data_IF_736591453932
#
_entry.id   IF_736591453932
#
_cell.length_a   1.000
_cell.length_b   1.000
_cell.length_c   1.000
_cell.angle_alpha   90.00
_cell.angle_beta   90.00
_cell.angle_gamma   90.00
#
_symmetry.space_group_name_H-M   'P 1'
#
loop_
_entity.id
_entity.type
_entity.pdbx_description
1 polymer ?
#
# COMPACT_ATOMS: atom_id res chain seq x y z
N UNK A 1 -34.60 26.21 2.38
CA UNK A 1 -36.09 26.29 2.08
C UNK A 1 -36.59 27.54 1.98
N UNK A 2 -36.97 27.18 0.44
CA UNK A 2 -37.63 28.30 0.15
C UNK A 2 -39.05 28.97 0.72
N UNK A 3 -38.94 30.32 1.04
CA UNK A 3 -40.27 30.89 1.67
C UNK A 3 -40.88 31.95 0.71
N UNK A 4 -42.43 32.24 0.62
CA UNK A 4 -42.92 33.24 -0.09
C UNK A 4 -44.08 34.12 0.33
N UNK A 5 -44.16 35.06 0.42
CA UNK A 5 -44.94 36.21 1.37
C UNK A 5 -46.13 36.45 0.84
N UNK A 6 -47.87 36.08 1.01
CA UNK A 6 -48.65 36.08 0.31
C UNK A 6 -49.18 37.34 0.64
N UNK A 7 -49.34 38.62 -0.01
CA UNK A 7 -49.85 39.77 0.66
C UNK A 7 -51.37 39.94 -0.15
N UNK A 8 -51.99 40.11 1.08
CA UNK A 8 -53.33 39.78 0.74
C UNK A 8 -53.90 41.39 1.47
N UNK A 9 -54.98 41.91 0.70
CA UNK A 9 -55.71 43.12 0.84
C UNK A 9 -56.93 43.11 1.08
N UNK A 10 -57.31 43.08 2.40
CA UNK A 10 -59.10 43.28 2.64
C UNK A 10 -59.36 44.04 3.17
N UNK A 11 -60.79 44.64 2.81
CA UNK A 11 -61.06 45.57 2.81
C UNK A 11 -62.40 45.44 4.34
N UNK A 12 -61.48 45.69 5.34
CA UNK A 12 -62.20 45.51 6.90
C UNK A 12 -60.89 45.19 7.94
N UNK A 13 -61.23 45.87 9.21
CA UNK A 13 -60.12 45.69 10.33
C UNK A 13 -59.82 44.03 10.94
N UNK A 14 -60.65 42.54 10.39
CA UNK A 14 -59.86 41.74 11.02
C UNK A 14 -58.91 40.95 10.13
N UNK A 15 -58.03 40.66 10.89
CA UNK A 15 -56.85 39.82 9.87
C UNK A 15 -57.49 38.52 8.96
N UNK A 16 -57.30 38.33 8.08
CA UNK A 16 -57.77 37.13 7.24
C UNK A 16 -57.13 35.49 8.11
N UNK A 17 -57.51 34.74 8.13
CA UNK A 17 -56.44 33.66 8.33
C UNK A 17 -56.24 32.67 7.00
N UNK A 18 -55.05 31.82 7.32
CA UNK A 18 -54.78 31.32 6.29
C UNK A 18 -54.77 29.88 6.32
N UNK A 19 -55.21 28.98 5.50
CA UNK A 19 -54.88 27.60 5.82
C UNK A 19 -53.99 27.06 4.38
N UNK A 20 -53.47 25.71 4.29
CA UNK A 20 -52.94 25.16 3.23
C UNK A 20 -53.73 23.64 3.03
N UNK A 21 -54.51 23.34 1.92
CA UNK A 21 -54.65 22.28 1.59
C UNK A 21 -53.86 21.17 1.75
N UNK A 22 -52.89 20.97 2.08
CA UNK A 22 -51.88 20.28 2.63
C UNK A 22 -50.26 20.97 2.63
N UNK A 23 -50.48 20.86 4.24
CA UNK A 23 -49.62 21.38 4.77
C UNK A 23 -47.98 20.37 4.64
N UNK A 24 -47.98 19.59 4.61
CA UNK A 24 -46.80 18.66 3.82
C UNK A 24 -46.02 19.03 2.72
N UNK A 25 -46.96 19.71 1.47
CA UNK A 25 -46.25 20.09 0.64
C UNK A 25 -46.19 21.36 0.76
N UNK A 26 -46.50 22.17 1.40
CA UNK A 26 -46.53 23.85 1.48
C UNK A 26 -47.44 24.00 2.75
N UNK A 27 -47.19 24.71 3.95
CA UNK A 27 -47.46 24.96 5.23
C UNK A 27 -47.79 26.82 4.84
N UNK A 28 -48.14 27.24 5.39
CA UNK A 28 -48.85 29.03 5.93
C UNK A 28 -48.43 28.99 7.33
N UNK A 29 -48.08 29.99 7.72
CA UNK A 29 -48.33 30.74 8.86
C UNK A 29 -49.41 31.68 8.83
N UNK A 30 -49.49 32.27 10.05
CA UNK A 30 -51.12 33.41 10.41
C UNK A 30 -50.15 34.82 9.89
N UNK A 31 -49.34 34.78 9.38
CA UNK A 31 -48.46 36.34 8.47
C UNK A 31 -48.50 35.82 6.81
N UNK A 32 -49.18 34.67 6.65
CA UNK A 32 -48.90 34.24 5.09
C UNK A 32 -48.05 33.83 4.68
N UNK A 33 -46.89 33.83 5.08
CA UNK A 33 -45.89 33.48 4.83
C UNK A 33 -45.67 31.98 4.82
N UNK A 34 -45.79 31.28 3.52
CA UNK A 34 -45.54 30.26 2.28
C UNK A 34 -43.61 29.41 2.92
N UNK A 35 -44.24 28.30 3.16
CA UNK A 35 -43.02 27.50 3.45
C UNK A 35 -43.44 26.07 2.26
N UNK A 36 -42.32 26.48 1.77
CA UNK A 36 -42.24 24.95 0.50
C UNK A 36 -41.48 24.17 1.68
N UNK A 37 -42.02 22.42 1.40
CA UNK A 37 -41.41 21.52 2.34
C UNK A 37 -41.51 20.49 1.39
N UNK A 38 -42.01 20.08 0.61
CA UNK A 38 -42.08 18.62 -0.35
C UNK A 38 -42.54 18.92 -1.55
N UNK A 39 -42.04 18.58 -2.87
CA UNK A 39 -42.54 18.52 -3.97
C UNK A 39 -44.07 17.93 -3.88
N UNK A 40 -45.03 18.51 -5.03
CA UNK A 40 -46.32 18.73 -4.86
C UNK A 40 -46.83 20.11 -5.14
N UNK A 41 -48.55 19.86 -4.96
CA UNK A 41 -49.42 20.73 -4.99
C UNK A 41 -50.12 21.13 -4.04
N UNK A 42 -50.32 22.60 -3.13
CA UNK A 42 -51.06 22.48 -2.75
C UNK A 42 -51.58 24.20 -2.45
N UNK A 43 -53.04 24.18 -2.22
CA UNK A 43 -53.56 25.62 -2.21
C UNK A 43 -53.92 26.57 -0.95
N UNK A 44 -53.25 27.29 -0.82
CA UNK A 44 -53.38 28.53 0.31
C UNK A 44 -54.54 29.01 -0.11
N UNK A 45 -55.36 28.93 1.35
CA UNK A 45 -56.92 29.76 1.33
C UNK A 45 -56.48 30.87 2.41
N UNK A 46 -57.26 31.85 2.20
CA UNK A 46 -57.25 33.10 2.88
C UNK A 46 -58.61 33.65 3.02
N UNK A 47 -58.65 33.45 4.46
CA UNK A 47 -60.49 33.95 4.36
C UNK A 47 -60.66 35.04 5.66
N UNK A 48 -61.26 35.88 4.87
CA UNK A 48 -61.87 37.08 5.95
C UNK A 48 -63.44 37.31 6.33
N UNK A 49 -64.28 36.74 7.18
CA UNK A 49 -65.48 37.00 7.24
C UNK A 49 -66.31 35.91 6.16
N UNK A 50 -66.99 37.11 5.25
CA UNK A 50 -67.32 36.39 4.12
C UNK A 50 -66.59 36.36 2.67
N UNK A 51 -65.29 37.00 2.10
CA UNK A 51 -64.58 36.78 1.78
C UNK A 51 -63.38 35.52 1.28
N UNK A 52 -63.38 34.93 0.21
CA UNK A 52 -62.41 33.80 0.39
C UNK A 52 -61.41 34.16 -0.96
N UNK A 53 -60.41 34.03 -0.85
CA UNK A 53 -59.55 33.73 -2.14
C UNK A 53 -58.00 32.99 -1.82
N UNK A 54 -57.90 32.20 -3.21
CA UNK A 54 -57.18 31.22 -3.06
C UNK A 54 -56.09 31.50 -3.73
N UNK A 55 -54.50 30.45 -3.14
CA UNK A 55 -53.89 30.66 -4.66
C UNK A 55 -53.08 29.13 -4.21
N UNK A 56 -52.78 28.43 -6.14
CA UNK A 56 -52.17 26.71 -6.07
C UNK A 56 -50.85 27.23 -6.17
N UNK A 57 -50.26 27.25 -4.86
CA UNK A 57 -48.50 26.29 -5.08
C UNK A 57 -48.13 25.82 -5.68
N UNK A 58 -46.97 25.06 -6.62
CA UNK A 58 -46.47 24.00 -6.75
C UNK A 58 -45.42 24.32 -6.10
N UNK A 59 -44.92 23.22 -5.68
CA UNK A 59 -43.05 22.66 -5.05
C UNK A 59 -42.75 22.13 -6.13
N UNK A 60 -41.90 22.03 -6.98
CA UNK A 60 -41.12 21.19 -8.08
C UNK A 60 -40.01 20.67 -7.14
N UNK A 61 -39.99 19.56 -7.79
CA UNK A 61 -38.86 18.97 -7.37
C UNK A 61 -37.12 19.46 -7.62
N UNK A 62 -36.07 19.33 -6.35
CA UNK A 62 -35.21 20.10 -6.96
C UNK A 62 -34.56 18.95 -7.43
N UNK A 63 -33.59 20.13 -8.99
CA UNK A 63 -32.73 18.76 -9.81
C UNK A 63 -31.74 19.05 -9.42
N UNK A 64 -30.62 17.68 -8.93
CA UNK A 64 -29.10 17.97 -9.25
C UNK A 64 -28.23 17.26 -10.59
N UNK A 65 -27.74 17.69 -11.07
CA UNK A 65 -26.57 17.20 -11.96
C UNK A 65 -25.47 17.11 -11.37
N UNK A 66 -24.33 16.66 -11.70
CA UNK A 66 -23.21 15.98 -12.00
C UNK A 66 -22.55 16.82 -12.96
N UNK A 67 -21.44 16.62 -13.14
CA UNK A 67 -20.03 17.09 -14.32
C UNK A 67 -20.14 16.01 -15.00
N UNK A 68 -20.01 15.03 -13.80
CA UNK A 68 -19.51 13.85 -14.86
C UNK A 68 -19.67 12.59 -13.96
N UNK A 69 -20.59 11.27 -14.47
CA UNK A 69 -21.29 10.18 -13.56
C UNK A 69 -20.03 9.15 -13.48
N UNK A 70 -19.32 9.16 -14.22
CA UNK A 70 -18.35 8.10 -14.00
C UNK A 70 -16.97 8.81 -13.86
N UNK A 71 -15.81 8.18 -12.88
CA UNK A 71 -14.28 8.46 -12.71
C UNK A 71 -13.63 7.41 -12.60
N UNK A 72 -12.71 7.58 -12.94
CA UNK A 72 -11.44 6.52 -13.24
C UNK A 72 -10.46 7.29 -12.66
N UNK A 73 -9.32 6.90 -11.34
CA UNK A 73 -8.16 7.13 -11.01
C UNK A 73 -7.38 5.82 -10.83
N UNK A 74 -5.55 6.61 -10.48
CA UNK A 74 -5.00 5.85 -10.50
C UNK A 74 -5.03 6.18 -8.43
N UNK A 75 -4.40 4.96 -7.59
CA UNK A 75 -4.16 5.26 -6.09
C UNK A 75 -3.56 6.90 -6.33
N UNK A 76 -3.45 7.75 -4.66
CA UNK A 76 -3.15 8.69 -4.48
C UNK A 76 -3.73 9.92 -5.61
N UNK A 77 -4.34 9.48 -6.53
CA UNK A 77 -4.94 10.83 -7.20
C UNK A 77 -6.06 11.07 -6.99
N UNK A 78 -6.34 12.28 -7.43
CA UNK A 78 -7.76 13.14 -6.95
C UNK A 78 -8.41 13.83 -8.12
N UNK A 79 -9.26 13.91 -8.19
CA UNK A 79 -10.24 15.19 -9.04
C UNK A 79 -10.97 15.51 -8.41
N UNK A 80 -11.58 16.52 -8.81
CA UNK A 80 -12.60 17.49 -8.44
C UNK A 80 -14.40 16.97 -9.07
N UNK A 81 -15.55 16.55 -8.51
CA UNK A 81 -16.87 16.63 -8.60
C UNK A 81 -17.40 17.81 -8.55
N UNK A 82 -18.11 18.37 -9.73
CA UNK A 82 -18.99 19.57 -9.29
C UNK A 82 -20.27 19.19 -9.08
N UNK A 83 -21.37 19.25 -8.85
CA UNK A 83 -22.19 19.60 -8.71
C UNK A 83 -23.45 20.72 -8.61
N UNK A 84 -24.34 21.19 -10.02
CA UNK A 84 -25.51 22.10 -9.71
C UNK A 84 -26.56 21.71 -9.22
N UNK A 85 -27.67 22.49 -8.83
CA UNK A 85 -28.60 22.23 -8.53
C UNK A 85 -29.93 23.45 -8.83
N UNK A 86 -30.70 23.02 -9.03
CA UNK A 86 -31.91 24.12 -9.31
C UNK A 86 -32.45 25.21 -8.26
N UNK A 87 -31.84 24.61 -7.04
CA UNK A 87 -32.03 25.61 -6.01
C UNK A 87 -31.18 26.47 -5.67
N UNK A 88 -29.55 26.40 -6.15
CA UNK A 88 -28.58 26.82 -5.37
C UNK A 88 -28.16 26.77 -4.22
N UNK A 89 -28.54 25.80 -3.48
CA UNK A 89 -28.38 25.47 -2.27
C UNK A 89 -27.18 24.17 -1.83
N UNK A 90 -26.62 24.21 -0.73
CA UNK A 90 -25.65 23.99 -0.75
C UNK A 90 -25.32 22.37 -0.68
N UNK A 91 -24.27 21.55 -2.06
CA UNK A 91 -24.23 20.49 -1.75
C UNK A 91 -23.34 19.46 -1.02
N UNK A 92 -24.36 18.45 -0.29
CA UNK A 92 -23.58 17.52 0.63
C UNK A 92 -22.99 16.34 -0.12
N UNK A 93 -21.61 16.13 0.54
CA UNK A 93 -20.92 14.59 -0.52
C UNK A 93 -21.00 13.61 0.42
N UNK A 94 -21.18 12.66 0.10
CA UNK A 94 -20.60 11.18 0.82
C UNK A 94 -20.20 10.05 -0.29
N UNK A 95 -19.29 9.43 -0.35
CA UNK A 95 -18.44 8.26 -0.43
C UNK A 95 -19.05 6.90 0.45
N UNK A 96 -19.71 6.06 -0.39
CA UNK A 96 -20.20 4.68 0.27
C UNK A 96 -19.19 3.89 0.78
N UNK A 97 -17.58 3.78 -0.10
CA UNK A 97 -16.45 2.78 0.59
C UNK A 97 -15.53 4.30 1.05
N UNK A 98 -15.22 4.59 2.19
CA UNK A 98 -14.05 6.17 2.20
C UNK A 98 -12.75 5.25 1.99
N UNK A 99 -12.70 3.61 2.04
CA UNK A 99 -11.66 3.20 2.28
C UNK A 99 -10.75 3.17 0.65
N UNK A 100 -11.82 2.93 -0.38
CA UNK A 100 -11.31 3.10 -1.86
C UNK A 100 -10.73 4.51 -2.82
N UNK A 101 -11.95 5.30 -2.34
CA UNK A 101 -11.71 6.91 -2.50
C UNK A 101 -13.08 7.49 -1.51
N UNK A 102 -12.42 8.37 -0.84
CA UNK A 102 -12.50 9.45 -0.24
C UNK A 102 -12.93 11.24 -0.77
N UNK A 103 -14.08 11.85 -0.64
CA UNK A 103 -14.87 12.92 -0.93
C UNK A 103 -14.65 14.10 -0.01
N UNK A 104 -14.80 15.21 -0.67
CA UNK A 104 -14.40 16.27 0.63
C UNK A 104 -15.59 17.20 0.19
N UNK A 105 -15.84 18.18 1.40
CA UNK A 105 -16.97 18.75 1.89
C UNK A 105 -17.40 20.07 -0.25
N UNK A 106 -15.92 19.97 -0.66
CA UNK A 106 -15.89 20.62 -2.03
C UNK A 106 -16.11 19.85 -3.20
N UNK A 107 -16.17 18.09 -2.85
CA UNK A 107 -16.68 17.56 -4.19
C UNK A 107 -15.08 17.23 -4.33
N UNK A 108 -13.70 16.95 -4.08
CA UNK A 108 -12.25 16.53 -4.44
C UNK A 108 -12.48 15.30 -4.06
N UNK A 109 -12.48 14.16 -4.79
CA UNK A 109 -12.45 12.65 -4.54
C UNK A 109 -10.99 12.61 -4.82
N UNK A 110 -10.40 11.56 -3.63
CA UNK A 110 -9.31 11.40 -3.53
C UNK A 110 -9.33 9.52 -3.49
N UNK A 111 -8.36 9.30 -4.27
CA UNK A 111 -7.86 7.35 -4.53
C UNK A 111 -7.23 7.28 -3.48
N UNK A 112 -7.71 6.20 -2.54
CA UNK A 112 -7.07 5.30 -2.00
C UNK A 112 -6.41 4.02 -1.85
N UNK A 113 -7.51 3.08 -2.15
CA UNK A 113 -7.08 1.98 -2.31
C UNK A 113 -7.91 0.77 -4.29
N UNK A 114 -7.19 0.09 -4.81
CA UNK A 114 -8.25 -0.02 -5.99
C UNK A 114 -9.80 -1.08 -5.44
N UNK A 115 -10.39 -0.79 -6.59
CA UNK A 115 -11.89 -0.84 -6.43
C UNK A 115 -12.84 -0.32 -6.86
N UNK A 116 -14.24 -0.32 -6.71
CA UNK A 116 -15.35 -0.01 -6.91
C UNK A 116 -15.87 1.14 -5.68
N UNK A 117 -16.77 2.29 -5.81
CA UNK A 117 -16.91 2.67 -5.19
C UNK A 117 -18.19 3.97 -5.55
N UNK A 118 -18.89 4.47 -4.89
CA UNK A 118 -20.13 5.55 -5.17
C UNK A 118 -19.92 7.38 -4.51
N UNK A 119 -19.59 7.75 -5.12
CA UNK A 119 -19.65 9.49 -4.68
C UNK A 119 -21.20 9.72 -4.51
N UNK A 120 -21.75 10.44 -3.71
CA UNK A 120 -23.19 10.86 -4.06
C UNK A 120 -23.16 12.28 -3.64
N UNK A 121 -23.46 12.95 -4.26
CA UNK A 121 -24.09 14.24 -4.44
C UNK A 121 -25.49 14.58 -4.45
N UNK A 122 -26.07 15.46 -2.84
CA UNK A 122 -27.39 15.19 -2.19
C UNK A 122 -27.68 16.89 -2.28
N UNK A 123 -29.02 17.10 -2.15
CA UNK A 123 -29.43 18.46 -2.67
C UNK A 123 -30.55 18.65 -1.87
N UNK A 124 -31.24 19.09 -1.00
CA UNK A 124 -33.11 18.94 -0.43
C UNK A 124 -33.87 17.47 -0.73
N UNK A 125 -32.77 17.00 -0.35
CA UNK A 125 -33.06 15.58 -0.44
C UNK A 125 -32.97 14.76 -1.91
N UNK A 126 -32.98 15.30 -2.83
CA UNK A 126 -32.70 14.28 -3.94
C UNK A 126 -31.17 14.62 -3.89
N UNK A 127 -30.78 12.90 -4.88
CA UNK A 127 -29.53 12.99 -4.60
C UNK A 127 -28.86 12.28 -6.34
N UNK A 128 -27.72 12.48 -6.72
CA UNK A 128 -26.99 11.60 -7.91
C UNK A 128 -25.58 11.20 -7.89
N UNK A 129 -25.61 10.37 -8.42
CA UNK A 129 -24.30 9.13 -7.89
C UNK A 129 -23.27 9.12 -9.23
N UNK A 130 -22.11 9.56 -8.85
CA UNK A 130 -20.58 8.88 -9.41
C UNK A 130 -20.24 7.78 -9.11
N UNK A 131 -20.08 7.14 -10.29
CA UNK A 131 -19.32 5.49 -10.08
C UNK A 131 -17.63 6.26 -10.16
N UNK A 132 -16.97 5.77 -8.55
CA UNK A 132 -15.67 6.01 -9.26
C UNK A 132 -14.76 4.85 -8.80
N UNK A 133 -14.18 4.46 -9.88
CA UNK A 133 -13.43 3.05 -9.96
C UNK A 133 -11.87 3.80 -9.54
N UNK A 134 -11.15 3.16 -9.07
CA UNK A 134 -9.72 3.18 -8.33
C UNK A 134 -9.11 1.89 -9.48
N UNK A 135 -8.41 2.23 -9.83
CA UNK A 135 -7.26 1.20 -10.82
C UNK A 135 -6.31 0.67 -10.11
N UNK A 136 -6.32 -1.19 -9.85
CA UNK A 136 -5.37 -1.92 -9.83
C UNK A 136 -3.85 -1.37 -10.21
N UNK A 137 -2.57 -1.33 -9.66
CA UNK A 137 -1.40 -0.50 -10.09
C UNK A 137 -0.75 -1.55 -10.96
N UNK A 138 -0.42 -0.93 -11.87
CA UNK A 138 1.01 -1.78 -12.72
C UNK A 138 2.27 -2.07 -11.93
N UNK A 139 2.38 -3.25 -11.38
CA UNK A 139 3.69 -3.44 -10.41
C UNK A 139 5.00 -3.75 -12.11
N UNK A 140 5.81 -3.73 -11.89
CA UNK A 140 7.01 -4.37 -12.23
C UNK A 140 8.27 -4.35 -11.77
N UNK A 141 8.30 -5.60 -11.04
CA UNK A 141 10.47 -5.94 -10.29
C UNK A 141 10.99 -6.57 -11.47
N UNK A 142 12.46 -5.96 -11.12
CA UNK A 142 13.81 -6.65 -12.42
C UNK A 142 14.76 -6.38 -10.77
N UNK A 143 15.85 -7.66 -11.25
CA UNK A 143 15.19 -8.95 -12.32
C UNK A 143 14.15 -9.30 -11.11
N UNK A 144 13.51 -10.50 -12.09
CA UNK A 144 13.00 -11.67 -11.53
C UNK A 144 13.41 -12.52 -11.05
N UNK A 145 15.10 -13.29 -11.20
CA UNK A 145 15.93 -13.87 -10.64
C UNK A 145 17.29 -13.46 -10.12
N UNK A 146 17.94 -13.16 -9.27
CA UNK A 146 19.32 -13.03 -9.15
C UNK A 146 19.50 -14.26 -8.18
N UNK A 147 21.46 -14.50 -8.33
CA UNK A 147 22.15 -15.45 -7.91
C UNK A 147 23.19 -14.65 -6.83
N UNK A 148 23.67 -14.62 -5.47
CA UNK A 148 24.67 -14.51 -4.41
C UNK A 148 25.67 -15.11 -4.07
N UNK A 149 26.63 -15.04 -3.49
CA UNK A 149 27.40 -15.12 -2.60
C UNK A 149 26.52 -14.76 -1.23
N UNK A 150 27.13 -15.64 0.09
CA UNK A 150 26.86 -15.13 1.06
C UNK A 150 27.67 -14.07 1.63
N UNK A 151 26.75 -12.61 2.05
CA UNK A 151 27.23 -11.67 1.89
C UNK A 151 27.10 -10.49 1.04
N UNK A 152 26.85 -11.14 -0.29
CA UNK A 152 26.58 -10.03 -1.24
C UNK A 152 25.41 -9.54 -1.03
N UNK A 153 24.78 -8.21 -1.58
CA UNK A 153 23.70 -7.59 -1.05
C UNK A 153 23.52 -7.15 -3.14
N UNK A 154 22.19 -7.10 -3.44
CA UNK A 154 22.01 -6.53 -4.52
C UNK A 154 20.48 -5.88 -3.95
N UNK A 155 20.49 -4.63 -5.15
CA UNK A 155 19.18 -3.77 -5.02
C UNK A 155 18.32 -4.08 -6.05
N UNK A 156 17.42 -4.69 -5.84
CA UNK A 156 15.87 -4.85 -6.73
C UNK A 156 15.49 -3.52 -6.92
N UNK A 157 15.14 -3.32 -8.44
CA UNK A 157 14.02 -2.42 -9.05
C UNK A 157 12.91 -2.65 -8.85
N UNK A 158 11.90 -1.65 -8.34
CA UNK A 158 10.58 -1.82 -8.84
C UNK A 158 10.16 -0.14 -9.23
N UNK A 159 9.03 -0.43 -10.52
CA UNK A 159 8.19 0.43 -10.83
C UNK A 159 6.58 0.39 -10.59
N UNK A 160 6.31 1.29 -10.42
CA UNK A 160 4.77 1.21 -9.90
C UNK A 160 3.84 1.94 -10.75
N UNK A 161 2.94 2.00 -11.54
CA UNK A 161 1.77 3.31 -11.31
C UNK A 161 0.82 4.03 -10.69
N UNK A 162 0.74 3.75 -9.23
CA UNK A 162 0.45 3.96 -8.17
C UNK A 162 1.98 4.64 -7.14
N UNK A 163 1.45 5.78 -6.75
CA UNK A 163 2.38 6.05 -5.97
C UNK A 163 2.52 5.52 -4.46
N UNK A 164 1.84 4.44 -4.07
CA UNK A 164 2.01 3.61 -2.71
C UNK A 164 3.22 3.55 -2.55
N UNK A 165 3.70 3.40 -1.01
CA UNK A 165 5.09 2.74 -1.09
C UNK A 165 5.25 1.58 -1.11
N UNK A 166 6.41 0.36 -1.99
CA UNK A 166 6.48 -0.58 -1.71
C UNK A 166 6.72 -1.71 -0.93
N UNK A 167 5.47 -2.51 -0.31
CA UNK A 167 6.57 -3.26 0.55
C UNK A 167 6.94 -4.59 0.49
N UNK A 168 8.09 -4.84 1.15
CA UNK A 168 9.03 -6.01 0.66
C UNK A 168 8.72 -7.11 1.68
N UNK A 169 9.22 -8.42 1.63
CA UNK A 169 8.88 -9.30 2.16
C UNK A 169 9.97 -10.56 1.64
N UNK A 170 10.20 -11.77 2.36
CA UNK A 170 10.56 -12.97 2.09
C UNK A 170 10.31 -13.68 3.28
N UNK A 171 10.17 -15.21 2.26
CA UNK A 171 9.70 -15.51 2.53
C UNK A 171 10.66 -17.36 3.36
N UNK A 172 12.19 -16.61 3.16
CA UNK A 172 12.90 -17.18 4.09
C UNK A 172 14.16 -16.40 4.50
N UNK A 173 14.18 -15.43 5.67
CA UNK A 173 15.17 -14.65 6.32
C UNK A 173 16.62 -15.24 6.33
N UNK A 174 16.40 -17.04 6.76
CA UNK A 174 17.81 -17.64 6.56
C UNK A 174 18.50 -17.64 5.70
N UNK A 175 18.16 -17.45 4.53
CA UNK A 175 18.16 -17.51 3.09
C UNK A 175 19.36 -16.00 2.67
N UNK A 176 18.14 -15.41 2.83
CA UNK A 176 17.84 -14.09 2.13
C UNK A 176 16.88 -13.10 2.63
N UNK A 177 17.27 -11.88 2.92
CA UNK A 177 17.21 -10.67 3.35
C UNK A 177 16.62 -9.46 2.86
N UNK A 178 15.57 -8.68 3.03
CA UNK A 178 15.18 -7.54 2.03
C UNK A 178 14.78 -6.71 3.06
N UNK A 179 15.62 -5.32 2.70
CA UNK A 179 15.25 -4.08 3.48
C UNK A 179 13.56 -3.37 2.74
N UNK A 180 13.33 -1.85 3.72
CA UNK A 180 12.28 -1.35 2.75
C UNK A 180 12.49 -0.78 1.59
N UNK A 181 13.93 -0.69 1.32
CA UNK A 181 13.79 -0.04 0.32
C UNK A 181 14.27 -1.12 -0.83
N UNK A 182 14.29 -2.36 -0.92
CA UNK A 182 14.46 -3.12 -1.82
C UNK A 182 15.56 -3.74 -2.34
N UNK A 183 16.72 -3.11 -1.04
CA UNK A 183 18.29 -4.24 -0.48
C UNK A 183 18.34 -5.50 -0.34
N UNK A 184 18.53 -6.27 -1.38
CA UNK A 184 18.24 -7.78 -0.82
C UNK A 184 19.96 -8.22 0.08
N UNK A 185 20.15 -8.54 0.83
CA UNK A 185 21.34 -9.38 1.22
C UNK A 185 21.53 -11.14 1.71
N UNK A 186 22.11 -11.26 1.14
CA UNK A 186 22.09 -13.21 1.05
C UNK A 186 23.05 -13.33 2.26
N UNK A 187 22.34 -14.19 3.16
CA UNK A 187 22.48 -15.07 4.90
C UNK A 187 23.60 -15.94 4.76
N UNK A 188 22.50 -17.53 3.90
CA UNK A 188 23.38 -18.70 3.80
C UNK A 188 22.58 -19.20 2.51
N UNK A 189 23.68 -20.36 2.07
CA UNK A 189 23.18 -20.63 0.67
C UNK A 189 22.08 -21.30 0.88
N UNK A 190 20.89 -21.51 -0.02
CA UNK A 190 19.79 -21.94 -0.49
C UNK A 190 19.31 -20.80 -1.47
N UNK A 191 17.53 -21.16 -1.54
CA UNK A 191 16.91 -20.71 -2.18
C UNK A 191 15.66 -19.63 -1.54
N UNK A 192 15.27 -18.56 -1.44
CA UNK A 192 14.53 -17.99 -0.95
C UNK A 192 13.42 -16.55 -2.39
N UNK A 193 12.35 -16.24 -1.87
CA UNK A 193 11.77 -15.03 -2.62
C UNK A 193 11.80 -14.31 -1.72
N UNK A 194 12.49 -13.29 -2.91
CA UNK A 194 11.69 -11.92 -2.14
C UNK A 194 10.00 -11.47 -2.98
N UNK A 195 9.00 -10.81 -2.46
CA UNK A 195 7.80 -10.46 -2.34
C UNK A 195 7.86 -8.69 -2.75
N UNK A 196 7.82 -8.46 -3.65
CA UNK A 196 7.33 -6.58 -3.52
C UNK A 196 5.38 -6.73 -3.69
N UNK A 197 5.02 -5.79 -2.71
CA UNK A 197 3.37 -5.42 -3.06
C UNK A 197 3.41 -4.38 -2.72
N UNK A 198 2.43 -3.48 -3.84
CA UNK A 198 1.94 -2.47 -3.94
C UNK A 198 0.66 -2.36 -4.53
N UNK A 199 0.10 -2.15 -3.20
CA UNK A 199 -2.44 -1.90 -3.60
C UNK A 199 -2.18 -3.41 -3.68
N UNK A 200 -1.63 -3.97 -3.07
CA UNK A 200 -2.44 -5.59 -3.40
C UNK A 200 -1.90 -6.23 -4.63
N UNK A 201 -1.15 -5.57 -5.40
CA UNK A 201 -0.31 -6.34 -6.12
C UNK A 201 1.21 -6.86 -6.20
N UNK A 202 1.32 -8.36 -6.24
CA UNK A 202 2.68 -8.37 -5.70
C UNK A 202 3.51 -9.52 -6.59
N UNK A 203 4.57 -9.30 -7.31
CA UNK A 203 5.58 -9.47 -7.47
C UNK A 203 6.58 -10.32 -7.05
N UNK A 204 7.52 -11.10 -7.63
CA UNK A 204 8.16 -11.81 -7.18
C UNK A 204 9.99 -12.16 -7.54
N UNK A 205 10.82 -12.00 -7.13
CA UNK A 205 12.15 -12.07 -7.22
C UNK A 205 12.91 -13.45 -6.76
N UNK A 206 13.43 -14.43 -7.69
CA UNK A 206 13.56 -15.68 -6.81
C UNK A 206 15.66 -15.23 -6.44
N UNK A 207 15.84 -15.78 -5.16
CA UNK A 207 17.08 -15.25 -4.66
C UNK A 207 17.57 -16.76 -4.64
N UNK A 208 18.74 -17.16 -5.26
CA UNK A 208 19.85 -18.25 -4.93
C UNK A 208 20.88 -17.52 -5.07
N UNK A 209 20.98 -18.23 -3.10
CA UNK A 209 22.90 -17.88 -2.42
C UNK A 209 23.13 -19.46 -2.67
N UNK A 210 24.22 -19.24 -3.62
CA UNK A 210 25.11 -20.56 -3.83
C UNK A 210 26.00 -21.06 -2.55
N UNK A 211 26.32 -22.04 -2.97
CA UNK A 211 27.39 -22.48 -2.27
C UNK A 211 28.80 -22.46 -2.63
N UNK A 212 29.64 -22.04 -1.83
CA UNK A 212 31.15 -21.92 -2.21
C UNK A 212 31.62 -23.16 -2.90
N UNK A 213 32.95 -22.62 -3.51
CA UNK A 213 33.82 -23.85 -3.78
C UNK A 213 34.94 -23.57 -3.03
N UNK A 214 35.68 -24.80 -1.97
CA UNK A 214 36.94 -24.23 -1.87
C UNK A 214 38.05 -24.96 -2.53
N UNK A 215 38.91 -24.36 -2.56
CA UNK A 215 39.90 -25.31 -2.55
C UNK A 215 41.29 -25.11 -2.50
N UNK A 216 42.61 -25.62 -2.01
CA UNK A 216 43.49 -25.38 -0.96
C UNK A 216 44.29 -25.54 -2.49
N UNK A 217 45.48 -24.66 -2.20
CA UNK A 217 46.83 -24.64 -3.34
C UNK A 217 47.47 -25.81 -3.64
N UNK A 218 47.36 -26.41 -1.91
CA UNK A 218 48.08 -27.78 -1.82
C UNK A 218 47.41 -28.96 -1.38
N UNK A 219 47.17 -29.92 -1.85
CA UNK A 219 46.30 -31.28 -1.16
C UNK A 219 47.31 -31.49 0.51
N UNK A 220 48.87 -32.00 0.09
CA UNK A 220 49.32 -32.22 1.35
C UNK A 220 50.11 -31.30 1.83
N UNK A 221 51.13 -31.55 2.70
CA UNK A 221 52.55 -30.76 3.56
C UNK A 221 52.76 -31.73 4.42
N UNK A 222 54.11 -31.19 4.74
CA UNK A 222 55.03 -31.85 5.25
C UNK A 222 55.82 -31.27 6.10
N UNK A 223 55.81 -31.21 7.24
CA UNK A 223 56.79 -30.53 8.72
C UNK A 223 57.27 -30.73 9.70
N UNK A 224 58.16 -30.77 10.25
CA UNK A 224 58.77 -31.04 11.39
C UNK A 224 57.56 -30.32 13.01
N UNK A 225 57.92 -30.80 14.01
CA UNK A 225 58.08 -30.22 15.38
C UNK A 225 58.48 -29.01 15.48
N UNK A 226 57.99 -27.70 16.00
CA UNK A 226 57.76 -26.58 16.06
C UNK A 226 58.09 -26.23 14.40
N UNK A 227 57.85 -26.17 13.49
CA UNK A 227 57.69 -25.24 11.46
C UNK A 227 56.23 -25.15 11.76
N UNK A 228 56.58 -23.59 11.15
CA UNK A 228 55.00 -23.32 11.07
C UNK A 228 55.08 -22.79 9.41
N UNK A 229 54.04 -23.08 8.90
CA UNK A 229 53.60 -23.00 7.47
C UNK A 229 51.98 -21.99 6.76
N UNK A 230 52.12 -21.51 5.85
CA UNK A 230 50.41 -20.79 5.90
C UNK A 230 50.00 -21.52 5.13
N UNK A 231 48.66 -22.09 4.98
CA UNK A 231 47.74 -22.89 3.97
C UNK A 231 47.02 -22.13 3.59
N UNK A 232 46.83 -21.95 2.23
CA UNK A 232 45.85 -20.81 1.02
C UNK A 232 44.99 -22.09 1.16
N UNK A 233 43.76 -21.20 1.36
CA UNK A 233 42.24 -22.20 0.56
C UNK A 233 41.67 -20.89 -0.10
N UNK A 234 41.64 -21.21 -1.48
CA UNK A 234 40.94 -19.98 -2.35
C UNK A 234 39.43 -20.53 -2.18
N UNK A 235 38.57 -19.36 -1.66
CA UNK A 235 36.83 -19.51 -2.19
C UNK A 235 36.33 -18.75 -3.11
N UNK A 236 35.48 -19.87 -3.46
CA UNK A 236 34.43 -19.19 -5.28
C UNK A 236 33.50 -17.65 -4.39
N UNK A 237 33.39 -17.63 -3.65
CA UNK A 237 32.71 -16.36 -2.74
C UNK A 237 33.29 -14.84 -2.48
N UNK A 238 34.87 -15.12 -2.76
CA UNK A 238 35.78 -14.66 -2.06
C UNK A 238 35.92 -14.19 -0.47
N UNK A 239 35.24 -14.76 0.25
CA UNK A 239 34.80 -14.46 1.93
C UNK A 239 36.04 -15.48 2.66
N UNK A 240 36.35 -14.84 3.41
CA UNK A 240 37.60 -15.89 4.43
C UNK A 240 36.89 -16.66 4.93
N UNK A 241 37.75 -17.97 4.58
CA UNK A 241 37.41 -19.33 5.28
C UNK A 241 37.45 -19.33 6.84
N UNK A 242 36.65 -20.31 7.27
CA UNK A 242 37.23 -20.77 8.90
C UNK A 242 37.98 -22.06 8.65
N UNK A 243 39.12 -22.17 9.34
CA UNK A 243 40.19 -23.60 9.42
C UNK A 243 40.23 -23.90 10.44
N UNK A 244 39.86 -25.06 10.56
CA UNK A 244 40.08 -26.02 11.60
C UNK A 244 41.05 -27.37 11.65
N UNK A 245 41.36 -28.03 12.32
CA UNK A 245 42.00 -29.56 12.23
C UNK A 245 41.56 -30.32 12.88
N UNK A 246 41.89 -31.81 12.18
CA UNK A 246 41.08 -32.99 13.37
C UNK A 246 41.83 -33.38 14.27
N UNK A 247 42.91 -32.69 14.57
CA UNK A 247 44.35 -33.74 15.82
C UNK A 247 44.88 -32.16 15.83
N UNK A 248 44.60 -31.39 17.18
CA UNK A 248 45.30 -30.57 17.98
C UNK A 248 46.72 -30.45 18.58
N UNK A 249 46.54 -32.16 18.98
CA UNK A 249 47.89 -32.61 19.20
C UNK A 249 49.01 -32.74 18.14
N UNK A 250 48.64 -32.75 16.90
CA UNK A 250 49.49 -33.02 15.73
C UNK A 250 49.76 -31.54 15.31
N UNK A 251 49.12 -31.26 15.04
CA UNK A 251 48.83 -29.67 14.44
C UNK A 251 47.91 -28.52 14.99
N UNK A 252 47.98 -27.35 15.43
CA UNK A 252 47.31 -26.18 15.36
C UNK A 252 47.24 -25.14 13.83
N UNK A 253 45.77 -24.49 13.65
CA UNK A 253 45.86 -24.28 12.89
C UNK A 253 45.00 -22.38 13.40
N UNK A 254 45.72 -21.54 12.71
CA UNK A 254 45.16 -19.99 13.25
C UNK A 254 44.41 -19.61 12.42
N UNK A 255 43.11 -18.63 12.35
CA UNK A 255 41.91 -18.04 11.74
C UNK A 255 42.85 -17.45 10.19
N UNK A 256 44.16 -17.14 10.47
CA UNK A 256 44.76 -16.87 8.97
C UNK A 256 45.20 -18.15 8.37
N UNK A 257 44.69 -19.33 8.85
CA UNK A 257 45.59 -20.61 8.03
C UNK A 257 46.74 -20.47 8.34
N UNK A 258 47.30 -20.29 9.55
CA UNK A 258 48.74 -20.29 9.52
C UNK A 258 48.77 -21.64 10.58
N UNK A 259 49.12 -23.15 10.03
CA UNK A 259 49.27 -23.72 10.46
C UNK A 259 50.44 -23.89 11.58
N UNK A 260 50.81 -24.67 12.56
CA UNK A 260 51.65 -25.14 14.07
C UNK A 260 51.83 -26.59 14.04
N UNK A 261 53.34 -27.20 13.52
CA UNK A 261 53.10 -28.26 13.50
C UNK A 261 53.55 -28.59 15.52
N UNK A 262 53.17 -30.24 16.26
CA UNK A 262 53.58 -30.23 17.45
C UNK A 262 54.29 -31.55 17.64
N UNK A 263 53.58 -32.30 17.08
CA UNK A 263 54.45 -33.40 17.48
C UNK A 263 54.19 -34.21 16.01
N UNK A 264 54.98 -35.52 15.95
CA UNK A 264 54.78 -36.35 14.57
C UNK A 264 53.40 -36.81 14.53
N UNK A 265 53.41 -37.33 13.66
CA UNK A 265 51.92 -37.82 12.98
C UNK A 265 50.96 -37.60 12.15
N UNK A 266 49.70 -37.55 11.50
CA UNK A 266 48.88 -37.26 10.39
C UNK A 266 47.85 -36.14 11.29
N UNK A 267 47.28 -34.90 10.56
CA UNK A 267 46.58 -34.21 10.93
C UNK A 267 45.28 -34.00 9.90
N UNK A 268 44.68 -33.74 9.39
CA UNK A 268 43.51 -32.97 8.54
C UNK A 268 43.48 -31.24 8.98
N UNK A 269 43.43 -30.39 8.03
CA UNK A 269 43.26 -28.94 8.31
C UNK A 269 42.01 -29.15 6.83
N UNK A 270 41.09 -28.32 7.87
CA UNK A 270 40.08 -28.13 7.26
C UNK A 270 40.15 -26.61 6.64
N UNK A 271 39.15 -26.13 5.66
CA UNK A 271 38.55 -24.98 5.57
C UNK A 271 36.86 -24.94 5.24
N UNK A 272 36.50 -24.27 5.51
CA UNK A 272 34.99 -23.89 5.33
C UNK A 272 34.26 -22.75 5.02
N UNK A 273 33.02 -22.65 4.86
CA UNK A 273 32.82 -21.45 4.53
C UNK A 273 31.43 -22.01 3.83
N UNK A 274 30.09 -21.22 4.24
CA UNK A 274 28.81 -21.36 4.38
C UNK A 274 28.41 -22.74 3.62
N UNK A 275 28.50 -23.37 4.49
CA UNK A 275 28.48 -25.25 5.11
C UNK A 275 28.97 -26.12 3.85
N UNK A 276 30.12 -25.37 3.47
CA UNK A 276 31.17 -26.03 2.28
C UNK A 276 32.35 -26.19 3.26
N UNK A 277 33.20 -27.36 3.18
CA UNK A 277 34.15 -28.10 3.82
C UNK A 277 35.14 -28.58 3.04
N UNK A 278 36.26 -28.39 2.94
CA UNK A 278 37.20 -29.24 2.12
C UNK A 278 38.60 -29.39 3.08
N UNK A 279 39.74 -30.33 2.86
CA UNK A 279 40.78 -30.65 3.78
C UNK A 279 41.84 -30.91 2.94
N UNK A 280 42.59 -30.66 3.68
CA UNK A 280 43.95 -30.95 3.09
C UNK A 280 44.97 -31.76 3.86
N UNK A 281 45.75 -32.93 3.64
CA UNK A 281 46.43 -33.63 4.69
C UNK A 281 47.74 -33.04 5.11
N UNK A 282 48.30 -33.23 6.37
CA UNK A 282 49.43 -32.56 7.16
C UNK A 282 50.13 -33.44 7.52
N UNK A 283 51.41 -33.92 7.76
CA UNK A 283 52.11 -35.00 8.28
C UNK A 283 53.18 -34.16 9.11
N UNK A 284 53.30 -34.54 10.12
CA UNK A 284 54.28 -34.11 10.79
C UNK A 284 55.41 -35.44 10.87
N UNK A 285 56.74 -35.15 10.78
CA UNK A 285 57.90 -35.75 10.98
C UNK A 285 58.99 -35.26 11.88
N UNK A 286 59.49 -36.34 12.42
CA UNK A 286 60.53 -36.43 13.09
C UNK A 286 61.75 -36.07 12.51
N UNK A 287 62.68 -34.79 12.59
CA UNK A 287 64.42 -34.72 12.10
C UNK A 287 64.58 -36.09 12.07
N UNK A 288 64.88 -36.32 11.08
CA UNK A 288 66.01 -37.44 11.03
C UNK A 288 67.66 -36.56 11.71
#
# INVERSE_FOLDING_TARGET
MYTYCLSVIASGSKKPTFTSSDSKVASVNTYGKITAKKAGSATITAKSKNAEASCKITVTKTKVTLNQTSLTLENGESAVLSAASSTGHKVTWKSAKTSIASVSENGKVTAKKPGTTTVTAKVDGTSVNCKVTVKSPTVRLMPSKISLYRREKYKLKVSSTSKSTPVWKTNKKSVATVDETGKVTAVKHGTAVITVTVDGVSKNCEVTVRSPKITFEQTTITLHPGERARVNATVSSGNQPAYSCSNSNVVSVDANGVITAKAAGRSYVYASEDGTKERMTVYVKEKE
#
